data_IF_227094764445
#
_entry.id   IF_227094764445
#
_cell.length_a   1.000
_cell.length_b   1.000
_cell.length_c   1.000
_cell.angle_alpha   90.00
_cell.angle_beta   90.00
_cell.angle_gamma   90.00
#
_symmetry.space_group_name_H-M   'P 1'
#
loop_
_entity.id
_entity.type
_entity.pdbx_description
1 polymer ?
#
# COMPACT_ATOMS: atom_id res chain seq x y z
N UNK A 1 -14.55 -0.61 -4.79
CA UNK A 1 -13.58 -1.48 -5.12
C UNK A 1 -12.33 -0.78 -5.75
N UNK A 2 -11.84 -0.17 -5.08
CA UNK A 2 -10.64 0.80 -5.47
C UNK A 2 -9.80 0.52 -4.25
N UNK A 3 -9.62 0.09 -2.73
CA UNK A 3 -8.80 0.11 -1.68
C UNK A 3 -7.80 -0.92 -2.05
N UNK A 4 -7.72 -1.55 -2.92
CA UNK A 4 -7.23 -3.31 -3.07
C UNK A 4 -5.81 -3.38 -3.54
N UNK A 5 -5.66 -2.29 -4.31
CA UNK A 5 -4.61 -2.11 -5.69
C UNK A 5 -3.38 -1.35 -4.60
N UNK A 6 -3.23 -0.71 -3.75
CA UNK A 6 -1.87 -0.07 -3.13
C UNK A 6 -0.79 -0.74 -2.47
N UNK A 7 -1.17 -1.75 -2.10
CA UNK A 7 -0.10 -2.57 -1.46
C UNK A 7 0.40 -3.81 -2.08
N UNK A 8 0.42 -3.95 -3.94
CA UNK A 8 1.35 -4.58 -4.41
C UNK A 8 2.15 -4.00 -5.32
N UNK A 9 2.89 -3.06 -5.31
CA UNK A 9 3.86 -2.32 -5.70
C UNK A 9 5.03 -1.77 -4.48
N UNK A 10 4.59 -2.05 -2.85
CA UNK A 10 6.28 -1.66 -2.62
C UNK A 10 6.82 -2.75 -1.91
N UNK A 11 6.86 -4.61 -2.64
CA UNK A 11 7.56 -5.66 -2.46
C UNK A 11 8.44 -5.66 -3.73
N UNK A 12 8.97 -4.62 -4.51
CA UNK A 12 10.24 -4.68 -4.92
C UNK A 12 11.48 -3.89 -4.53
N UNK A 13 11.18 -3.30 -3.23
CA UNK A 13 12.28 -2.54 -2.83
C UNK A 13 12.61 -3.26 -1.43
N UNK A 14 13.98 -3.73 -1.22
CA UNK A 14 15.10 -4.45 -0.40
C UNK A 14 14.49 -5.95 -0.29
N UNK A 15 14.46 -6.93 -0.78
CA UNK A 15 15.20 -7.46 -0.03
C UNK A 15 16.80 -7.11 0.43
N UNK A 16 16.50 -6.19 1.55
CA UNK A 16 17.61 -6.51 2.88
C UNK A 16 17.57 -7.81 3.30
N UNK A 17 18.84 -8.00 2.61
CA UNK A 17 18.89 -9.55 2.92
C UNK A 17 20.16 -9.08 4.37
N UNK A 18 19.34 -9.77 5.61
CA UNK A 18 20.16 -9.24 6.66
C UNK A 18 21.82 -9.34 6.37
N UNK A 19 22.05 -7.99 7.08
CA UNK A 19 23.70 -8.12 6.92
C UNK A 19 24.28 -9.75 7.52
N UNK A 20 24.20 -10.64 7.33
CA UNK A 20 24.63 -11.90 7.29
C UNK A 20 26.20 -11.56 7.28
N UNK A 21 26.66 -11.41 8.78
CA UNK A 21 28.28 -11.54 8.63
C UNK A 21 28.86 -12.65 7.92
N UNK A 22 29.49 -12.42 6.17
CA UNK A 22 29.89 -13.53 5.37
C UNK A 22 30.67 -13.68 6.30
N UNK A 23 30.50 -15.54 7.07
CA UNK A 23 31.47 -15.81 7.66
C UNK A 23 32.35 -16.56 6.74
N UNK A 24 34.03 -16.30 7.34
CA UNK A 24 34.99 -16.66 6.46
C UNK A 24 35.83 -17.47 7.66
N UNK A 25 36.05 -19.10 7.01
CA UNK A 25 36.84 -19.80 7.32
C UNK A 25 38.18 -19.25 7.87
N UNK A 26 38.67 -19.28 8.86
CA UNK A 26 40.65 -19.03 9.24
C UNK A 26 41.05 -20.63 8.94
N UNK A 27 42.40 -20.87 8.04
CA UNK A 27 43.05 -22.21 8.09
C UNK A 27 43.96 -21.99 8.98
N UNK A 28 44.94 -23.11 9.93
CA UNK A 28 45.62 -23.33 10.80
C UNK A 28 47.11 -23.58 10.08
N UNK A 29 47.92 -22.70 9.94
CA UNK A 29 48.87 -23.08 9.36
C UNK A 29 50.30 -23.52 10.11
N UNK A 30 51.51 -24.49 9.61
CA UNK A 30 52.25 -25.31 10.17
C UNK A 30 53.43 -24.59 9.08
N UNK A 31 54.29 -24.39 10.02
CA UNK A 31 55.61 -23.41 9.19
C UNK A 31 56.94 -24.39 8.55
N UNK A 32 57.46 -24.13 7.12
CA UNK A 32 58.41 -24.67 6.80
C UNK A 32 58.36 -24.28 5.11
N UNK A 33 60.02 -23.99 4.63
CA UNK A 33 60.26 -23.58 3.27
C UNK A 33 60.17 -22.96 2.22
N UNK A 34 60.52 -22.53 1.28
CA UNK A 34 60.14 -21.52 0.80
C UNK A 34 59.72 -21.39 -0.96
N UNK A 35 59.15 -22.77 -1.21
CA UNK A 35 58.55 -23.32 -2.46
C UNK A 35 57.71 -22.33 -3.34
N UNK A 36 57.19 -22.41 -4.46
CA UNK A 36 55.96 -21.94 -5.31
C UNK A 36 54.50 -22.19 -4.27
N UNK A 37 54.68 -22.44 -3.77
CA UNK A 37 53.53 -23.36 -2.42
C UNK A 37 53.50 -22.33 -1.49
N UNK A 38 54.71 -22.30 -0.75
CA UNK A 38 54.78 -20.99 0.18
C UNK A 38 54.63 -20.03 0.09
N UNK A 39 55.27 -19.40 -1.20
CA UNK A 39 54.70 -18.48 -1.80
C UNK A 39 53.35 -17.74 -1.97
N UNK A 40 52.43 -18.81 -2.76
CA UNK A 40 51.42 -18.20 -2.68
C UNK A 40 50.50 -18.28 -1.74
N UNK A 41 50.87 -19.51 -1.01
CA UNK A 41 50.17 -19.22 0.61
C UNK A 41 50.47 -18.02 1.42
N UNK A 42 51.20 -17.38 1.46
CA UNK A 42 51.97 -16.39 1.72
C UNK A 42 51.07 -14.94 1.36
N UNK A 43 51.11 -14.79 -0.38
CA UNK A 43 49.91 -14.10 -1.20
C UNK A 43 48.35 -14.48 -0.76
N UNK A 44 48.04 -15.80 -0.23
CA UNK A 44 46.77 -15.62 0.17
C UNK A 44 46.61 -15.38 1.83
N UNK A 45 47.05 -15.48 2.76
CA UNK A 45 47.14 -14.85 3.81
C UNK A 45 47.03 -13.30 3.72
N UNK A 46 47.97 -12.85 2.55
CA UNK A 46 47.95 -11.01 2.92
C UNK A 46 47.01 -10.66 2.24
N UNK A 47 46.14 -11.30 1.10
CA UNK A 47 44.83 -11.13 0.75
C UNK A 47 43.73 -11.05 1.50
N UNK A 48 43.96 -12.13 2.48
CA UNK A 48 43.19 -12.71 3.96
C UNK A 48 42.92 -11.24 4.68
N UNK A 49 44.15 -10.73 4.91
CA UNK A 49 44.40 -9.46 5.77
C UNK A 49 43.95 -8.64 5.38
N UNK A 50 44.10 -8.23 4.15
CA UNK A 50 43.40 -7.25 3.21
C UNK A 50 41.69 -6.92 3.63
N UNK A 51 41.32 -8.21 3.24
CA UNK A 51 40.04 -8.78 3.74
C UNK A 51 39.38 -8.65 4.79
N UNK A 52 40.23 -8.65 6.07
CA UNK A 52 39.88 -8.01 7.68
C UNK A 52 39.63 -6.70 7.56
N UNK A 53 41.01 -5.92 7.04
CA UNK A 53 40.82 -4.81 7.07
C UNK A 53 39.52 -3.58 6.47
N UNK A 54 38.90 -4.75 5.21
CA UNK A 54 38.44 -4.54 4.75
C UNK A 54 38.76 -3.63 3.35
N UNK A 55 39.54 -3.64 3.17
CA UNK A 55 40.65 -3.44 1.87
C UNK A 55 40.05 -4.39 0.72
N UNK A 56 39.24 -4.13 0.46
CA UNK A 56 38.54 -5.13 -1.00
C UNK A 56 39.31 -4.82 -2.22
N UNK A 57 39.20 -3.84 -2.64
CA UNK A 57 40.02 -3.64 -3.72
C UNK A 57 41.66 -4.03 -4.25
N UNK A 58 42.17 -3.64 -3.21
CA UNK A 58 43.43 -4.22 -2.47
C UNK A 58 43.73 -5.88 -2.91
N UNK A 59 43.25 -6.32 -1.90
CA UNK A 59 42.48 -7.72 -2.39
C UNK A 59 41.86 -8.41 -3.35
N UNK A 60 40.87 -7.79 -3.75
CA UNK A 60 40.72 -8.12 -5.30
C UNK A 60 41.95 -8.25 -6.38
N UNK A 61 42.61 -7.45 -6.19
CA UNK A 61 43.79 -6.84 -7.31
C UNK A 61 44.83 -8.34 -6.93
N UNK A 62 45.43 -8.64 -5.64
CA UNK A 62 46.04 -9.76 -5.29
C UNK A 62 45.49 -10.63 -5.56
N UNK A 63 43.92 -11.16 -5.23
CA UNK A 63 43.13 -12.30 -5.77
C UNK A 63 43.48 -12.70 -6.92
N UNK A 64 42.99 -11.55 -8.04
CA UNK A 64 42.70 -11.59 -9.45
C UNK A 64 44.60 -12.69 -9.88
N UNK A 65 45.48 -12.10 -9.41
CA UNK A 65 46.67 -12.38 -9.75
C UNK A 65 46.81 -13.77 -8.72
N UNK A 66 46.71 -14.15 -7.42
CA UNK A 66 46.32 -15.89 -7.25
C UNK A 66 45.64 -16.51 -8.05
N UNK A 67 44.10 -16.34 -8.19
CA UNK A 67 43.48 -17.17 -9.40
C UNK A 67 43.82 -17.88 -10.54
N UNK A 68 44.85 -16.87 -11.32
CA UNK A 68 45.82 -16.82 -12.54
C UNK A 68 46.86 -17.87 -12.02
N UNK A 69 47.34 -17.82 -11.11
CA UNK A 69 48.95 -18.99 -10.81
C UNK A 69 48.13 -20.08 -10.19
N UNK A 70 47.15 -19.89 -9.03
CA UNK A 70 46.76 -21.38 -8.61
C UNK A 70 45.20 -21.69 -9.12
N UNK A 71 45.18 -21.45 -10.36
CA UNK A 71 43.13 -21.93 -11.22
C UNK A 71 42.92 -22.93 -9.82
N UNK A 72 43.36 -23.92 -9.40
CA UNK A 72 42.23 -24.62 -8.49
C UNK A 72 42.36 -24.78 -7.14
N UNK A 73 43.00 -23.29 -6.60
CA UNK A 73 42.68 -22.99 -5.24
C UNK A 73 41.38 -22.40 -4.93
N UNK A 74 40.30 -23.38 -4.35
CA UNK A 74 38.89 -23.07 -4.17
C UNK A 74 38.59 -21.66 -2.88
N UNK A 75 39.62 -21.88 -2.28
CA UNK A 75 39.91 -20.45 -0.83
C UNK A 75 40.02 -19.06 -1.76
N UNK A 76 41.01 -18.92 -2.74
CA UNK A 76 41.47 -17.64 -3.50
C UNK A 76 40.54 -17.19 -4.81
N UNK A 77 39.55 -18.34 -4.73
CA UNK A 77 38.45 -17.51 -5.99
C UNK A 77 37.17 -16.96 -5.07
N UNK A 78 37.26 -18.12 -3.84
CA UNK A 78 35.85 -17.59 -2.89
C UNK A 78 36.38 -16.43 -2.15
N UNK A 79 37.73 -16.23 -1.55
CA UNK A 79 37.67 -14.49 -1.49
C UNK A 79 38.08 -13.87 -2.40
N UNK A 80 38.32 -13.86 -3.49
CA UNK A 80 37.87 -13.17 -4.64
C UNK A 80 36.39 -12.33 -5.05
N UNK A 81 35.68 -13.69 -4.75
CA UNK A 81 34.06 -13.09 -5.14
C UNK A 81 33.76 -12.46 -3.46
N UNK A 82 34.33 -12.86 -2.69
CA UNK A 82 33.84 -12.06 -1.41
C UNK A 82 34.75 -10.63 -0.97
N UNK A 83 35.67 -10.07 -1.65
CA UNK A 83 35.93 -8.93 -2.37
C UNK A 83 35.21 -7.99 -3.24
N UNK A 84 35.08 -8.60 -4.60
CA UNK A 84 33.77 -8.34 -5.30
C UNK A 84 32.34 -8.27 -5.07
N UNK A 85 32.28 -9.11 -3.90
CA UNK A 85 30.60 -9.05 -3.92
C UNK A 85 30.60 -7.80 -2.41
N UNK A 86 31.12 -7.22 -1.54
CA UNK A 86 31.97 -5.91 -0.97
C UNK A 86 31.58 -5.26 -2.03
N UNK A 87 32.40 -4.84 -3.16
CA UNK A 87 32.65 -3.72 -3.74
C UNK A 87 31.35 -3.38 -4.78
N UNK A 88 30.11 -4.24 -4.63
CA UNK A 88 29.07 -4.44 -5.34
C UNK A 88 28.83 -5.33 -6.68
N UNK A 89 30.21 -5.17 -7.29
CA UNK A 89 30.47 -6.40 -8.14
C UNK A 89 29.73 -7.93 -8.05
N UNK A 90 28.32 -7.68 -8.31
CA UNK A 90 27.71 -8.85 -8.28
C UNK A 90 27.91 -10.28 -9.43
N UNK A 91 28.24 -9.47 -10.44
CA UNK A 91 28.57 -10.40 -11.40
C UNK A 91 29.79 -11.25 -11.69
N UNK A 92 30.94 -10.59 -11.40
CA UNK A 92 31.71 -11.02 -11.45
C UNK A 92 32.30 -11.98 -9.73
N UNK A 93 31.63 -11.61 -8.34
CA UNK A 93 31.58 -11.97 -7.38
C UNK A 93 30.76 -13.66 -8.15
N UNK A 94 29.67 -13.27 -8.83
CA UNK A 94 28.72 -14.61 -9.23
C UNK A 94 30.00 -15.89 -9.80
N UNK A 95 30.72 -15.05 -10.94
CA UNK A 95 31.89 -15.83 -11.20
C UNK A 95 32.89 -16.68 -10.35
N UNK A 96 33.49 -15.95 -9.67
CA UNK A 96 34.48 -16.34 -8.77
C UNK A 96 33.58 -17.05 -7.75
N UNK A 97 32.33 -17.19 -7.26
CA UNK A 97 32.14 -17.85 -6.30
C UNK A 97 31.54 -19.59 -6.98
N UNK A 98 30.95 -18.92 -8.09
CA UNK A 98 30.52 -20.21 -9.00
C UNK A 98 31.98 -21.27 -8.83
N UNK A 99 32.97 -20.48 -9.31
CA UNK A 99 34.63 -21.13 -9.39
C UNK A 99 34.87 -22.41 -8.14
N UNK A 100 34.50 -21.12 -7.13
CA UNK A 100 35.32 -21.91 -5.94
C UNK A 100 34.15 -22.78 -5.53
N UNK A 101 32.76 -22.97 -5.75
CA UNK A 101 31.63 -24.21 -5.41
C UNK A 101 31.73 -25.04 -6.11
N UNK A 102 32.72 -24.86 -7.67
CA UNK A 102 32.88 -25.94 -8.47
C UNK A 102 33.79 -27.02 -8.33
N UNK A 103 35.14 -26.07 -7.30
CA UNK A 103 36.13 -26.90 -7.50
C UNK A 103 35.69 -27.60 -5.70
N UNK A 104 34.88 -27.67 -5.04
CA UNK A 104 34.73 -27.83 -3.34
C UNK A 104 32.95 -27.87 -3.52
N UNK A 105 32.50 -28.71 -4.57
CA UNK A 105 30.75 -28.73 -4.10
C UNK A 105 30.16 -28.99 -2.86
N UNK A 106 30.96 -29.71 -1.54
CA UNK A 106 30.71 -29.47 -0.21
C UNK A 106 30.81 -28.48 0.68
N UNK A 107 31.60 -27.12 0.08
CA UNK A 107 31.83 -26.26 0.75
C UNK A 107 30.53 -25.63 0.85
N UNK A 108 30.07 -25.60 2.24
CA UNK A 108 28.59 -25.01 2.54
C UNK A 108 28.71 -23.33 1.98
N UNK A 109 29.64 -22.37 2.43
CA UNK A 109 30.32 -21.36 2.38
C UNK A 109 29.69 -20.92 0.88
N UNK A 110 30.87 -21.52 -0.12
CA UNK A 110 31.11 -21.04 -1.13
C UNK A 110 29.57 -21.41 -2.26
N UNK A 111 28.58 -22.27 -1.59
CA UNK A 111 27.18 -22.77 -1.99
C UNK A 111 26.16 -21.48 -1.69
N UNK A 112 26.71 -21.32 -0.42
CA UNK A 112 25.61 -20.17 0.33
C UNK A 112 25.75 -18.72 -0.81
N UNK A 113 27.38 -18.38 -0.43
CA UNK A 113 27.13 -16.69 -0.91
C UNK A 113 27.25 -16.86 -2.35
N UNK A 114 27.38 -17.69 -2.96
CA UNK A 114 26.70 -18.26 -4.63
C UNK A 114 25.51 -18.00 -4.66
N UNK A 115 24.43 -18.56 -4.13
CA UNK A 115 23.25 -18.36 -3.89
C UNK A 115 22.66 -17.05 -3.28
N UNK A 116 23.14 -16.14 -2.36
CA UNK A 116 22.58 -15.03 -2.07
C UNK A 116 23.70 -13.88 -3.30
N UNK A 117 24.21 -13.93 -3.75
CA UNK A 117 25.05 -13.01 -5.34
C UNK A 117 24.20 -13.35 -6.56
N UNK A 118 23.77 -14.69 -6.55
CA UNK A 118 22.29 -15.14 -7.52
C UNK A 118 21.30 -14.34 -7.26
N UNK A 119 20.55 -14.30 -6.07
CA UNK A 119 19.37 -14.20 -5.50
C UNK A 119 19.69 -12.43 -6.01
N UNK A 120 20.34 -11.71 -5.40
CA UNK A 120 21.07 -10.06 -5.83
C UNK A 120 20.89 -9.90 -7.10
N UNK A 121 21.46 -10.19 -7.84
CA UNK A 121 21.22 -10.23 -9.48
C UNK A 121 20.18 -10.29 -9.86
N UNK A 122 19.10 -11.28 -9.16
CA UNK A 122 17.34 -11.75 -9.79
C UNK A 122 17.97 -12.97 -10.72
N UNK A 123 18.98 -13.94 -10.63
CA UNK A 123 18.30 -15.13 -11.05
C UNK A 123 18.06 -16.35 -10.20
N UNK A 124 17.08 -15.93 -9.41
CA UNK A 124 16.19 -16.74 -8.16
C UNK A 124 16.12 -18.34 -8.64
N UNK A 125 16.48 -18.87 -9.88
CA UNK A 125 15.84 -19.88 -10.31
C UNK A 125 17.86 -20.82 -10.09
N UNK A 126 18.86 -19.81 -10.10
CA UNK A 126 20.12 -20.30 -10.19
C UNK A 126 20.68 -20.30 -8.20
N UNK A 127 19.66 -19.37 -7.97
CA UNK A 127 19.62 -18.97 -6.31
C UNK A 127 19.73 -19.93 -5.33
N UNK A 128 18.09 -20.09 -5.62
CA UNK A 128 17.55 -21.65 -5.36
C UNK A 128 18.08 -22.86 -5.76
N UNK A 129 18.61 -23.30 -6.39
CA UNK A 129 19.47 -24.07 -6.69
C UNK A 129 21.13 -24.22 -6.00
N UNK A 130 21.76 -23.45 -5.91
CA UNK A 130 22.87 -22.62 -5.22
C UNK A 130 22.80 -23.29 -3.61
N UNK A 131 21.21 -22.30 -3.21
CA UNK A 131 20.75 -22.69 -1.61
C UNK A 131 20.31 -23.92 -1.16
N UNK A 132 19.66 -24.74 -1.76
CA UNK A 132 19.09 -26.45 -1.98
C UNK A 132 20.12 -27.01 -1.75
N UNK A 133 21.23 -26.68 -2.01
CA UNK A 133 22.80 -27.42 -2.00
C UNK A 133 23.20 -27.21 -0.61
N UNK A 134 23.51 -25.89 -0.33
CA UNK A 134 24.00 -24.89 0.62
C UNK A 134 23.17 -25.68 1.69
N UNK A 135 21.89 -26.14 1.91
CA UNK A 135 21.40 -25.94 3.43
C UNK A 135 21.13 -27.83 3.29
N UNK A 136 21.82 -28.58 3.03
CA UNK A 136 22.25 -29.67 2.81
C UNK A 136 23.47 -30.26 3.21
N UNK A 137 24.32 -29.31 3.41
CA UNK A 137 26.22 -29.42 3.61
C UNK A 137 26.17 -28.43 5.10
N UNK A 138 27.14 -28.64 6.05
CA UNK A 138 27.42 -28.54 7.00
C UNK A 138 28.58 -27.37 7.26
N UNK A 139 27.91 -26.21 7.86
CA UNK A 139 28.66 -25.14 7.92
C UNK A 139 30.14 -25.13 8.52
N UNK A 140 31.03 -24.52 7.99
CA UNK A 140 32.29 -24.54 8.63
C UNK A 140 32.85 -23.83 9.84
N UNK A 141 31.89 -22.42 9.34
CA UNK A 141 31.94 -21.35 10.76
C UNK A 141 30.30 -21.23 10.83
N UNK A 142 30.20 -20.72 12.43
CA UNK A 142 28.44 -19.70 12.69
C UNK A 142 27.66 -21.19 13.34
N UNK A 143 27.66 -22.58 12.81
CA UNK A 143 27.12 -23.86 13.51
C UNK A 143 25.64 -23.67 12.90
N UNK A 144 24.64 -23.98 13.69
CA UNK A 144 23.28 -24.22 13.65
C UNK A 144 22.82 -22.75 13.33
N UNK A 145 23.40 -21.71 13.93
CA UNK A 145 22.92 -19.89 13.18
C UNK A 145 23.26 -20.32 11.65
N UNK A 146 24.55 -20.11 11.07
CA UNK A 146 24.67 -20.15 9.72
C UNK A 146 23.46 -20.72 8.56
N UNK A 147 23.77 -22.79 9.42
CA UNK A 147 22.96 -23.08 8.72
C UNK A 147 21.25 -22.49 8.58
N UNK A 148 20.67 -21.93 9.82
CA UNK A 148 19.33 -20.89 10.50
C UNK A 148 19.35 -20.07 9.03
N UNK A 149 20.62 -19.39 8.88
CA UNK A 149 20.16 -18.38 7.87
C UNK A 149 20.22 -18.66 6.14
N UNK A 150 21.03 -20.29 6.22
CA UNK A 150 20.63 -20.09 4.76
C UNK A 150 18.98 -20.89 4.34
N UNK A 151 19.00 -21.33 5.09
CA UNK A 151 17.55 -21.90 5.37
C UNK A 151 16.84 -21.04 5.10
N UNK A 152 16.60 -19.79 5.74
CA UNK A 152 15.77 -18.61 5.60
C UNK A 152 16.18 -17.90 4.43
N UNK A 153 17.31 -17.60 3.60
CA UNK A 153 17.40 -16.94 2.36
C UNK A 153 16.79 -18.21 1.36
N UNK A 154 17.20 -19.46 1.48
CA UNK A 154 16.25 -20.35 0.57
C UNK A 154 14.93 -20.11 0.73
N UNK A 155 14.08 -19.78 2.13
CA UNK A 155 12.79 -19.91 2.08
C UNK A 155 12.58 -18.15 1.58
N UNK A 156 13.05 -17.47 1.93
CA UNK A 156 12.75 -15.67 0.92
C UNK A 156 13.18 -16.21 -0.46
N UNK A 157 13.99 -16.56 -1.60
CA UNK A 157 14.19 -17.10 -2.29
C UNK A 157 12.91 -17.77 -3.51
N UNK A 158 12.68 -18.67 -2.92
CA UNK A 158 11.33 -19.58 -3.30
C UNK A 158 10.04 -19.36 -3.01
N UNK A 159 9.93 -17.98 -2.17
CA UNK A 159 8.58 -17.72 -1.35
C UNK A 159 7.33 -17.49 -2.54
N UNK A 160 7.49 -17.11 -3.63
CA UNK A 160 6.90 -16.62 -4.54
C UNK A 160 6.39 -17.84 -5.67
N UNK A 161 7.68 -18.36 -5.86
CA UNK A 161 7.66 -19.61 -7.19
C UNK A 161 7.09 -21.37 -6.50
N UNK A 162 7.54 -21.22 -5.09
CA UNK A 162 6.94 -22.84 -4.14
C UNK A 162 7.18 -22.23 -3.23
N UNK A 163 6.09 -21.75 -3.07
CA UNK A 163 5.34 -21.66 -1.36
C UNK A 163 5.25 -22.56 -0.41
N UNK A 164 5.27 -23.80 -0.66
CA UNK A 164 5.12 -24.83 0.14
C UNK A 164 6.41 -24.97 0.59
N UNK A 165 7.46 -25.17 -0.27
CA UNK A 165 9.00 -25.48 -0.05
C UNK A 165 9.16 -24.28 0.74
N UNK A 166 8.59 -23.18 0.68
CA UNK A 166 9.49 -21.87 1.20
C UNK A 166 9.21 -21.81 2.72
N UNK A 167 7.45 -22.54 2.85
CA UNK A 167 6.86 -22.58 4.41
C UNK A 167 7.88 -23.79 5.29
N UNK A 168 8.21 -24.71 4.35
CA UNK A 168 9.07 -25.65 5.17
C UNK A 168 10.65 -25.51 5.53
N UNK A 169 11.17 -24.66 4.58
CA UNK A 169 12.49 -23.53 4.41
C UNK A 169 11.76 -23.04 5.70
N UNK A 170 11.55 -21.81 6.30
CA UNK A 170 10.72 -20.61 7.24
C UNK A 170 10.77 -21.73 8.25
N UNK A 171 10.16 -23.12 8.52
CA UNK A 171 9.80 -23.75 9.71
C UNK A 171 11.49 -24.18 9.68
N UNK A 172 12.08 -24.55 9.14
CA UNK A 172 13.56 -24.99 9.70
C UNK A 172 14.60 -23.97 9.83
N UNK A 173 14.39 -22.73 9.22
CA UNK A 173 15.64 -21.72 9.88
C UNK A 173 14.73 -21.32 11.38
N UNK A 174 13.45 -21.34 11.60
CA UNK A 174 12.57 -21.45 13.11
C UNK A 174 12.90 -22.26 14.00
N UNK A 175 13.05 -23.64 13.58
CA UNK A 175 13.58 -24.75 14.07
C UNK A 175 14.89 -24.58 14.41
N UNK A 176 15.85 -24.16 13.56
CA UNK A 176 17.45 -24.53 14.01
C UNK A 176 17.84 -22.76 14.98
N UNK A 177 16.68 -21.85 14.64
CA UNK A 177 17.18 -20.08 15.18
C UNK A 177 15.75 -19.73 15.63
N UNK A 178 15.37 -20.24 16.95
CA UNK A 178 14.09 -20.03 17.48
C UNK A 178 13.66 -18.46 17.45
N UNK A 179 14.73 -17.55 18.13
CA UNK A 179 14.84 -16.02 17.98
C UNK A 179 14.86 -15.29 17.00
N UNK A 180 14.90 -15.93 15.71
CA UNK A 180 14.65 -15.35 14.51
C UNK A 180 13.78 -14.56 13.90
N UNK A 181 13.53 -13.54 14.06
CA UNK A 181 12.06 -12.55 14.06
C UNK A 181 11.76 -12.99 12.47
N UNK A 182 12.82 -13.04 11.49
CA UNK A 182 12.56 -13.29 10.09
C UNK A 182 12.20 -14.23 9.51
N UNK A 183 12.17 -15.12 10.30
CA UNK A 183 12.29 -16.75 9.94
C UNK A 183 10.61 -16.48 10.68
N UNK A 184 10.28 -16.74 11.62
CA UNK A 184 9.09 -16.60 12.59
C UNK A 184 8.25 -15.51 11.23
N UNK A 185 8.12 -14.42 10.94
CA UNK A 185 7.59 -13.61 10.19
C UNK A 185 6.94 -13.82 8.77
N UNK A 186 8.24 -15.23 8.12
CA UNK A 186 7.94 -15.86 6.89
C UNK A 186 6.94 -16.63 7.48
N UNK A 187 7.08 -17.24 8.44
CA UNK A 187 5.88 -18.35 8.44
C UNK A 187 4.76 -17.83 9.04
N UNK A 188 4.53 -16.76 9.58
CA UNK A 188 3.16 -16.07 9.92
C UNK A 188 2.85 -15.65 8.20
N UNK A 189 3.79 -14.84 6.85
CA UNK A 189 3.14 -14.55 5.81
C UNK A 189 2.55 -15.49 4.63
N UNK A 190 3.61 -16.79 5.13
CA UNK A 190 3.02 -18.19 4.87
C UNK A 190 1.54 -18.58 4.97
N UNK A 191 1.45 -18.73 6.03
CA UNK A 191 0.43 -18.73 6.94
C UNK A 191 -0.97 -18.04 6.16
N UNK A 192 -0.88 -16.60 6.46
CA UNK A 192 -1.79 -15.59 5.72
C UNK A 192 -2.08 -15.86 4.31
N UNK A 193 -0.85 -16.38 3.43
CA UNK A 193 -1.19 -16.63 1.95
C UNK A 193 -1.28 -17.91 1.38
N UNK A 194 -1.42 -18.89 2.64
CA UNK A 194 -2.68 -20.21 2.21
C UNK A 194 -3.68 -20.08 3.06
N UNK A 195 -4.56 -18.75 3.24
CA UNK A 195 -5.57 -18.28 3.36
C UNK A 195 -6.05 -18.88 5.44
N UNK A 196 -5.40 -19.51 5.62
CA UNK A 196 -4.82 -19.58 7.49
C UNK A 196 -4.57 -18.53 8.17
N UNK A 197 -5.70 -17.25 8.19
CA UNK A 197 -5.73 -15.78 8.83
C UNK A 197 -5.50 -16.05 10.24
N UNK A 198 -6.11 -17.19 11.27
CA UNK A 198 -6.07 -17.79 12.65
C UNK A 198 -4.27 -18.08 12.72
N UNK A 199 -3.79 -18.86 11.62
CA UNK A 199 -2.13 -19.29 12.49
C UNK A 199 -1.50 -18.15 12.33
N UNK A 200 -1.97 -17.01 10.87
CA UNK A 200 -1.06 -16.01 10.83
C UNK A 200 -1.39 -14.90 11.93
N UNK A 201 -2.27 -15.06 12.12
CA UNK A 201 -2.69 -13.97 13.30
C UNK A 201 -2.06 -14.09 14.73
N UNK A 202 -1.93 -15.30 15.24
CA UNK A 202 -1.35 -15.69 16.29
C UNK A 202 -0.04 -15.75 16.09
N UNK A 203 0.87 -16.03 14.95
CA UNK A 203 2.19 -15.80 15.16
C UNK A 203 2.24 -14.31 14.83
N UNK A 204 1.69 -13.38 13.91
CA UNK A 204 1.68 -11.57 14.33
C UNK A 204 1.40 -11.47 15.54
N UNK A 205 0.74 -11.86 16.33
CA UNK A 205 0.76 -11.51 17.52
C UNK A 205 1.44 -11.42 18.45
N UNK A 206 2.11 -12.77 18.00
CA UNK A 206 3.22 -12.73 19.50
C UNK A 206 4.93 -11.97 18.81
N UNK A 207 4.64 -11.91 17.76
CA UNK A 207 6.07 -11.39 17.23
C UNK A 207 5.41 -9.65 17.38
N UNK A 208 4.66 -8.90 17.20
CA UNK A 208 4.24 -7.77 17.64
C UNK A 208 4.20 -7.76 19.13
N UNK A 209 3.63 -8.39 20.05
CA UNK A 209 4.13 -8.34 20.92
C UNK A 209 5.43 -7.95 21.70
N UNK A 210 6.65 -8.84 21.54
CA UNK A 210 7.88 -8.66 21.28
C UNK A 210 8.49 -7.31 20.35
N UNK A 211 7.67 -6.28 19.78
CA UNK A 211 7.26 -5.00 19.44
C UNK A 211 8.13 -5.07 18.13
N UNK A 212 8.26 -6.04 16.91
CA UNK A 212 8.37 -6.22 15.70
C UNK A 212 7.28 -5.33 14.92
N UNK A 213 7.68 -4.57 14.13
CA UNK A 213 6.86 -3.32 13.62
C UNK A 213 6.05 -4.12 12.12
N UNK A 214 6.94 -4.75 11.65
CA UNK A 214 6.56 -5.64 10.23
C UNK A 214 5.74 -6.28 10.88
N UNK A 215 5.32 -6.97 11.66
CA UNK A 215 4.19 -8.23 12.39
C UNK A 215 2.99 -7.07 12.98
N UNK A 216 3.48 -6.21 13.38
CA UNK A 216 1.95 -4.83 13.59
C UNK A 216 1.37 -4.61 12.23
N UNK A 217 2.22 -3.99 11.70
CA UNK A 217 2.00 -3.76 10.01
C UNK A 217 1.09 -4.23 9.43
N UNK A 218 1.40 -5.90 9.43
CA UNK A 218 0.71 -6.98 8.56
C UNK A 218 -0.38 -7.35 10.05
N UNK A 219 -0.29 -7.24 11.07
CA UNK A 219 -1.51 -7.75 11.62
C UNK A 219 -2.96 -6.78 11.64
N UNK A 220 -2.51 -5.38 11.31
CA UNK A 220 -3.69 -4.47 11.23
C UNK A 220 -4.09 -4.65 10.28
N UNK A 221 -3.11 -4.83 8.76
CA UNK A 221 -3.76 -5.09 7.15
C UNK A 221 -4.64 -6.37 7.29
N UNK A 222 -4.37 -7.04 8.29
CA UNK A 222 -4.85 -8.39 8.40
C UNK A 222 -6.64 -8.39 9.05
N UNK A 223 -6.48 -7.44 10.28
CA UNK A 223 -7.63 -6.79 10.57
C UNK A 223 -8.41 -6.20 9.97
N UNK A 224 -7.75 -5.50 9.11
CA UNK A 224 -8.57 -4.22 8.57
C UNK A 224 -9.30 -5.09 6.90
N UNK A 225 -8.81 -5.71 6.58
CA UNK A 225 -9.45 -7.26 5.29
C UNK A 225 -10.74 -7.62 6.23
N UNK A 226 -10.24 -8.43 7.96
CA UNK A 226 -11.50 -8.91 7.95
C UNK A 226 -12.47 -8.00 8.86
N UNK A 227 -12.26 -6.79 8.51
CA UNK A 227 -13.53 -5.71 9.18
C UNK A 227 -13.44 -5.44 10.48
N UNK A 228 -12.44 -5.93 11.27
CA UNK A 228 -11.86 -6.41 12.75
C UNK A 228 -11.68 -4.70 12.88
N UNK A 229 -12.30 -3.51 12.65
CA UNK A 229 -11.54 -2.13 13.15
C UNK A 229 -11.14 -2.25 14.43
N UNK A 230 -11.72 -2.66 15.72
CA UNK A 230 -11.03 -1.96 16.75
C UNK A 230 -10.24 -3.03 17.20
N UNK A 231 -9.83 -4.07 16.56
CA UNK A 231 -8.26 -4.36 16.90
C UNK A 231 -7.86 -3.97 16.03
N UNK A 232 -7.82 -3.46 14.93
CA UNK A 232 -6.99 -3.15 13.73
C UNK A 232 -6.29 -1.34 14.27
N UNK A 233 -7.28 -0.87 14.89
CA UNK A 233 -7.52 0.65 15.80
C UNK A 233 -6.25 0.57 17.13
N UNK A 234 -6.35 -0.78 17.78
CA UNK A 234 -5.81 -0.93 18.94
C UNK A 234 -4.05 -0.75 18.70
N UNK A 235 -4.06 -2.19 17.77
CA UNK A 235 -2.71 -1.82 17.19
C UNK A 235 -2.32 -0.66 16.84
N UNK A 236 -2.86 0.16 15.68
CA UNK A 236 -2.61 1.51 15.01
C UNK A 236 -2.08 2.22 16.05
N UNK A 237 -2.69 2.42 17.31
CA UNK A 237 -2.26 3.44 18.44
C UNK A 237 -0.68 2.77 19.44
N UNK A 238 -0.99 1.60 19.41
CA UNK A 238 -0.22 0.56 20.11
C UNK A 238 1.81 1.29 19.35
N UNK A 239 1.42 1.38 17.99
CA UNK A 239 2.47 1.29 16.40
C UNK A 239 3.09 2.50 16.44
N UNK A 240 1.67 3.75 17.07
CA UNK A 240 1.78 4.95 16.73
C UNK A 240 2.44 5.56 18.28
N UNK A 241 2.13 5.09 19.35
CA UNK A 241 2.85 4.90 20.63
C UNK A 241 4.20 4.97 20.95
N UNK A 242 4.83 4.13 19.75
CA UNK A 242 6.10 3.97 19.78
C UNK A 242 6.75 4.70 18.81
N UNK A 243 5.84 5.33 17.53
CA UNK A 243 6.19 5.88 16.52
C UNK A 243 5.82 6.91 15.98
N UNK A 244 5.50 7.66 16.82
CA UNK A 244 4.76 9.30 17.30
C UNK A 244 4.50 10.34 15.63
N UNK A 245 5.99 10.28 14.90
CA UNK A 245 6.50 10.79 14.01
C UNK A 245 5.49 9.84 12.78
N UNK A 246 5.43 8.91 12.87
CA UNK A 246 4.61 8.09 11.35
C UNK A 246 3.32 8.55 10.82
N UNK A 247 3.58 9.53 10.20
CA UNK A 247 3.01 10.03 8.96
C UNK A 247 1.96 9.16 8.13
N UNK A 248 2.40 7.81 8.01
CA UNK A 248 1.52 6.67 7.02
C UNK A 248 0.68 6.18 8.42
N UNK A 249 1.09 5.64 9.86
CA UNK A 249 0.63 5.30 10.75
C UNK A 249 -0.88 6.44 11.29
N UNK A 250 -0.64 7.63 11.28
CA UNK A 250 -1.30 8.63 10.94
C UNK A 250 -2.81 8.41 10.25
N UNK A 251 -2.34 8.61 9.32
CA UNK A 251 -3.42 8.77 7.84
C UNK A 251 -4.27 7.68 8.01
N UNK A 252 -3.52 6.00 8.17
CA UNK A 252 -4.27 4.97 8.40
C UNK A 252 -5.51 5.34 9.41
N UNK A 253 -4.72 5.36 10.92
CA UNK A 253 -6.00 6.02 11.93
C UNK A 253 -6.85 6.76 11.38
N UNK A 254 -6.70 7.80 10.86
CA UNK A 254 -7.96 8.59 9.99
C UNK A 254 -8.92 8.22 9.80
N UNK A 255 -8.17 7.31 8.54
CA UNK A 255 -8.77 6.33 7.43
C UNK A 255 -9.65 5.61 8.01
N UNK A 256 -9.52 4.61 8.85
CA UNK A 256 -9.62 3.63 9.59
C UNK A 256 -11.57 4.39 10.68
N UNK A 257 -10.87 5.66 11.43
CA UNK A 257 -11.86 6.44 11.95
C UNK A 257 -13.01 6.33 11.37
N UNK A 258 -12.50 7.28 10.13
CA UNK A 258 -13.63 7.81 8.85
C UNK A 258 -14.60 6.21 8.81
N UNK A 259 -13.74 4.87 8.52
CA UNK A 259 -14.71 4.44 8.10
C UNK A 259 -15.69 3.47 9.02
N UNK A 260 -15.21 3.77 10.22
CA UNK A 260 -16.09 3.45 11.80
C UNK A 260 -17.24 4.29 12.10
N UNK A 261 -16.72 5.32 11.20
CA UNK A 261 -18.02 6.57 11.48
C UNK A 261 -17.59 7.59 12.76
N UNK A 262 -16.57 7.50 13.23
CA UNK A 262 -16.15 8.15 14.34
C UNK A 262 -15.17 9.65 13.75
N UNK A 263 -15.99 9.93 12.64
CA UNK A 263 -16.00 11.16 11.75
C UNK A 263 -14.87 12.86 12.35
N UNK A 264 -15.58 12.72 14.02
CA UNK A 264 -14.82 14.24 14.71
C UNK A 264 -13.63 13.70 14.81
N UNK A 265 -13.22 12.49 14.88
CA UNK A 265 -11.35 11.63 15.43
C UNK A 265 -10.80 11.63 14.33
N UNK A 266 -11.67 11.42 13.06
CA UNK A 266 -10.54 11.02 11.54
C UNK A 266 -10.38 13.15 11.40
N UNK A 267 -11.20 13.65 11.30
CA UNK A 267 -11.19 14.81 11.16
C UNK A 267 -9.65 15.28 12.35
N UNK A 268 -10.06 15.15 13.60
CA UNK A 268 -8.40 15.40 14.30
C UNK A 268 -7.70 15.09 14.07
N UNK A 269 -7.05 13.95 13.61
CA UNK A 269 -6.00 12.88 13.01
C UNK A 269 -5.93 13.52 11.77
N UNK A 270 -6.62 13.83 10.60
CA UNK A 270 -6.22 14.15 9.43
C UNK A 270 -5.93 15.55 9.46
N UNK A 271 -6.42 16.26 9.50
CA UNK A 271 -6.33 17.48 9.58
C UNK A 271 -4.61 18.24 9.59
N UNK A 272 -4.14 17.98 10.75
CA UNK A 272 -2.75 18.82 11.70
C UNK A 272 -1.82 17.63 10.10
N UNK A 273 -2.32 16.67 9.98
CA UNK A 273 -1.47 15.77 8.57
C UNK A 273 -1.37 16.81 7.35
N UNK A 274 -2.51 17.49 6.69
CA UNK A 274 -3.12 18.22 5.82
C UNK A 274 -1.70 19.60 6.04
N UNK A 275 -2.34 20.06 7.14
CA UNK A 275 -1.49 21.42 7.55
C UNK A 275 -0.10 21.73 7.61
N UNK A 276 0.19 20.19 7.64
CA UNK A 276 1.58 20.05 7.78
C UNK A 276 2.24 20.24 6.39
N UNK A 277 1.68 18.96 5.48
CA UNK A 277 2.17 18.87 4.35
C UNK A 277 0.47 18.46 3.69
N UNK A 278 0.34 19.36 2.63
CA UNK A 278 -0.78 19.38 1.48
C UNK A 278 -0.95 18.50 0.70
N UNK A 279 -1.61 17.34 1.10
CA UNK A 279 -1.93 16.15 0.14
C UNK A 279 -3.42 16.12 -0.46
N UNK A 280 -3.54 15.76 -1.78
CA UNK A 280 -4.90 16.05 -2.70
C UNK A 280 -5.63 14.86 -1.73
N UNK A 281 -5.12 13.91 -1.73
CA UNK A 281 -5.50 12.69 -0.95
C UNK A 281 -6.61 12.56 0.64
N UNK A 282 -5.71 13.36 1.04
CA UNK A 282 -5.80 13.60 2.63
C UNK A 282 -6.95 15.27 2.56
N UNK A 283 -6.91 15.79 1.72
CA UNK A 283 -7.24 16.95 1.20
C UNK A 283 -9.29 16.25 1.24
N UNK A 284 -9.27 15.29 -0.06
CA UNK A 284 -10.57 14.59 -0.32
C UNK A 284 -11.35 13.92 0.73
N UNK A 285 -10.09 12.82 1.77
CA UNK A 285 -10.87 11.91 2.70
C UNK A 285 -11.91 13.39 3.90
N UNK A 286 -10.86 14.74 3.89
CA UNK A 286 -11.64 15.68 4.59
C UNK A 286 -12.49 16.19 4.36
N UNK A 287 -12.52 16.64 3.04
CA UNK A 287 -13.55 17.45 2.48
C UNK A 287 -14.73 16.73 2.63
N UNK A 288 -15.27 14.93 2.34
CA UNK A 288 -16.01 14.51 2.66
C UNK A 288 -16.28 14.63 4.14
N UNK A 289 -15.76 14.34 5.04
CA UNK A 289 -16.16 14.37 6.61
C UNK A 289 -16.01 16.00 6.59
N UNK A 290 -15.90 16.79 6.17
CA UNK A 290 -16.59 18.08 6.25
C UNK A 290 -17.91 17.89 5.90
N UNK A 291 -18.43 17.86 4.79
CA UNK A 291 -19.33 17.83 4.41
C UNK A 291 -20.91 16.85 5.42
N UNK A 292 -20.17 15.30 5.69
CA UNK A 292 -20.65 14.91 6.56
C UNK A 292 -20.81 15.13 7.84
N UNK A 293 -20.22 16.20 8.43
CA UNK A 293 -20.30 16.76 9.45
C UNK A 293 -20.54 18.23 9.65
N UNK A 294 -21.16 18.62 8.71
CA UNK A 294 -21.81 20.08 8.23
C UNK A 294 -21.24 21.20 8.23
N UNK A 295 -19.71 21.03 7.92
CA UNK A 295 -18.97 22.12 8.26
C UNK A 295 -18.74 22.49 6.64
N UNK A 296 -20.01 23.18 6.14
CA UNK A 296 -19.66 23.09 4.60
C UNK A 296 -18.53 24.31 4.24
N UNK A 297 -18.34 25.92 5.22
CA UNK A 297 -17.02 26.33 4.58
C UNK A 297 -16.17 25.74 4.28
N UNK A 298 -15.66 25.18 5.50
CA UNK A 298 -14.39 24.24 5.43
C UNK A 298 -14.30 23.35 4.44
N UNK A 299 -14.99 22.47 3.73
CA UNK A 299 -15.61 21.69 2.56
C UNK A 299 -14.90 22.06 1.34
N UNK A 300 -16.04 23.07 1.20
CA UNK A 300 -15.71 24.19 0.04
C UNK A 300 -14.15 24.54 -0.11
N UNK A 301 -13.59 25.40 0.73
CA UNK A 301 -12.57 25.50 0.79
C UNK A 301 -11.43 24.85 -0.16
N UNK A 302 -11.54 23.17 0.82
CA UNK A 302 -10.66 22.12 0.52
C UNK A 302 -11.32 21.54 -1.07
N UNK A 303 -12.32 21.59 -1.28
CA UNK A 303 -13.03 21.33 -2.64
C UNK A 303 -13.10 22.15 -3.74
N UNK A 304 -12.57 23.44 -3.46
CA UNK A 304 -12.25 24.88 -4.09
C UNK A 304 -10.30 23.96 -4.83
N UNK A 305 -10.15 23.73 -3.93
CA UNK A 305 -8.54 23.87 -4.49
C UNK A 305 -8.52 22.24 -4.93
N UNK A 306 -9.19 21.14 -4.69
CA UNK A 306 -9.02 20.11 -5.44
C UNK A 306 -9.25 20.64 -6.72
N UNK A 307 -10.68 21.13 -7.35
CA UNK A 307 -11.04 21.72 -8.08
C UNK A 307 -9.98 22.47 -9.08
N UNK A 308 -9.16 22.75 -8.41
CA UNK A 308 -8.02 23.72 -9.39
C UNK A 308 -6.69 22.92 -10.13
N UNK A 309 -6.59 21.74 -8.84
CA UNK A 309 -5.21 21.05 -9.28
C UNK A 309 -6.31 19.55 -10.35
N UNK A 310 -7.49 19.34 -10.53
CA UNK A 310 -8.17 18.54 -11.48
C UNK A 310 -9.31 19.00 -12.24
N UNK A 311 -9.66 20.06 -12.71
CA UNK A 311 -11.06 20.98 -13.31
C UNK A 311 -11.68 19.77 -13.61
N UNK A 312 -11.48 18.77 -14.03
CA UNK A 312 -12.21 17.71 -15.00
C UNK A 312 -12.98 16.59 -14.10
N UNK A 313 -12.87 16.47 -12.75
CA UNK A 313 -13.34 15.91 -11.56
C UNK A 313 -14.85 15.83 -11.68
N UNK A 314 -15.82 15.45 -11.73
CA UNK A 314 -16.90 15.88 -12.09
C UNK A 314 -17.43 15.80 -11.01
N UNK A 315 -17.20 14.63 -9.85
CA UNK A 315 -17.50 14.22 -8.42
C UNK A 315 -17.04 15.79 -7.42
N UNK A 316 -16.01 16.33 -7.39
CA UNK A 316 -15.62 17.53 -6.86
C UNK A 316 -16.01 18.52 -7.19
N UNK A 317 -16.62 18.77 -8.71
CA UNK A 317 -17.61 19.87 -8.78
C UNK A 317 -19.62 19.52 -8.29
N UNK A 318 -19.73 18.66 -7.91
CA UNK A 318 -20.92 17.95 -7.46
C UNK A 318 -20.68 18.30 -5.84
N UNK A 319 -19.70 17.72 -4.89
CA UNK A 319 -19.43 18.16 -3.32
C UNK A 319 -19.49 19.37 -3.36
N UNK A 320 -18.81 20.23 -4.03
CA UNK A 320 -18.33 21.91 -4.12
C UNK A 320 -19.60 22.70 -3.95
N UNK A 321 -20.44 22.08 -5.15
CA UNK A 321 -21.85 23.01 -5.44
C UNK A 321 -23.14 22.47 -4.20
N UNK A 322 -22.59 20.96 -3.68
CA UNK A 322 -23.74 20.82 -2.33
C UNK A 322 -23.42 21.72 -1.38
N UNK A 323 -21.50 21.50 -1.03
CA UNK A 323 -21.48 22.79 -0.09
C UNK A 323 -21.62 24.21 -0.41
N UNK A 324 -21.68 24.75 -1.30
CA UNK A 324 -22.35 25.96 -1.92
C UNK A 324 -24.05 25.97 -1.42
N UNK A 325 -24.71 24.80 -1.68
CA UNK A 325 -26.21 25.34 -1.45
C UNK A 325 -26.69 25.18 -0.23
N UNK A 326 -25.37 24.30 0.84
CA UNK A 326 -25.80 24.63 2.20
C UNK A 326 -25.48 25.68 2.85
N UNK A 327 -24.66 26.38 2.35
CA UNK A 327 -24.06 27.62 2.54
C UNK A 327 -25.34 29.06 1.90
N UNK A 328 -26.81 28.15 1.08
CA UNK A 328 -27.30 29.10 0.36
C UNK A 328 -27.05 30.53 -0.33
N UNK A 329 -25.41 29.96 -1.14
CA UNK A 329 -24.84 30.50 -2.01
C UNK A 329 -25.37 29.55 -3.54
N UNK A 330 -26.56 29.78 -3.50
CA UNK A 330 -27.26 29.86 -4.99
C UNK A 330 -26.69 29.80 -6.50
N UNK A 331 -26.65 31.12 -6.61
CA UNK A 331 -26.04 31.55 -7.65
C UNK A 331 -24.89 30.65 -8.13
N UNK A 332 -23.69 30.57 -7.15
CA UNK A 332 -22.51 29.82 -7.51
C UNK A 332 -22.82 28.54 -7.47
N UNK A 333 -23.85 28.04 -6.91
CA UNK A 333 -23.54 26.37 -6.82
C UNK A 333 -24.54 26.07 -8.38
N UNK A 334 -25.48 26.75 -8.66
CA UNK A 334 -25.84 26.32 -10.10
C UNK A 334 -24.62 26.30 -11.13
N UNK A 335 -23.84 27.12 -11.06
CA UNK A 335 -22.59 27.53 -11.87
C UNK A 335 -21.69 26.21 -11.95
N UNK A 336 -21.41 25.85 -10.54
CA UNK A 336 -20.79 25.03 -10.49
C UNK A 336 -21.24 23.28 -10.66
N UNK A 337 -22.35 23.14 -10.58
CA UNK A 337 -23.33 21.87 -10.65
C UNK A 337 -23.36 21.88 -12.25
N UNK A 338 -24.01 22.86 -13.09
CA UNK A 338 -23.74 23.34 -14.59
C UNK A 338 -22.65 22.28 -14.86
N UNK A 339 -21.41 22.91 -14.63
CA UNK A 339 -20.10 22.10 -14.71
C UNK A 339 -19.79 20.59 -14.42
N UNK A 340 -20.33 20.27 -13.41
CA UNK A 340 -20.41 18.72 -12.99
C UNK A 340 -21.14 17.89 -13.94
N UNK A 341 -22.20 18.33 -14.66
CA UNK A 341 -23.37 17.65 -15.66
C UNK A 341 -22.53 17.81 -17.13
N UNK A 342 -21.87 18.49 -17.05
CA UNK A 342 -21.31 18.89 -18.28
C UNK A 342 -20.12 18.10 -18.43
N UNK A 343 -19.31 17.60 -17.19
CA UNK A 343 -18.28 16.99 -17.04
C UNK A 343 -18.61 15.20 -17.73
N UNK A 344 -20.07 14.70 -16.74
CA UNK A 344 -20.25 13.16 -16.90
C UNK A 344 -21.64 13.95 -16.67
N UNK A 345 -22.28 13.42 -17.69
CA UNK A 345 -23.51 13.88 -18.59
C UNK A 345 -24.73 12.77 -17.46
N UNK A 346 -23.94 11.28 -17.07
CA UNK A 346 -24.67 10.62 -16.43
C UNK A 346 -24.54 10.43 -14.91
N UNK A 347 -24.37 11.64 -14.35
CA UNK A 347 -23.93 11.87 -12.99
C UNK A 347 -25.41 12.57 -12.75
N UNK A 348 -26.53 11.39 -11.46
CA UNK A 348 -27.42 11.52 -11.79
C UNK A 348 -28.04 12.68 -10.89
N UNK A 349 -27.17 12.70 -9.78
CA UNK A 349 -27.51 13.05 -8.35
C UNK A 349 -27.22 14.83 -8.28
N UNK A 350 -26.28 15.24 -9.70
CA UNK A 350 -26.07 16.42 -10.08
C UNK A 350 -26.91 17.05 -10.69
N UNK A 351 -28.05 16.49 -11.35
CA UNK A 351 -29.09 17.25 -12.13
C UNK A 351 -30.47 17.85 -11.05
N UNK A 352 -30.78 16.90 -10.10
CA UNK A 352 -31.40 17.13 -8.95
C UNK A 352 -30.43 18.27 -8.29
N UNK A 353 -30.04 18.55 -7.60
CA UNK A 353 -29.14 19.66 -7.12
C UNK A 353 -28.87 20.90 -7.74
N UNK A 354 -28.32 20.57 -9.28
CA UNK A 354 -28.94 21.66 -9.93
C UNK A 354 -30.21 22.28 -10.11
N UNK A 355 -30.82 21.37 -10.49
CA UNK A 355 -32.56 22.16 -10.95
C UNK A 355 -33.09 22.72 -9.05
N UNK A 356 -32.40 21.97 -7.83
CA UNK A 356 -32.95 23.26 -6.81
C UNK A 356 -32.39 24.50 -7.04
N UNK A 357 -30.89 23.91 -7.19
CA UNK A 357 -30.08 25.62 -6.83
C UNK A 357 -30.68 26.89 -8.31
N UNK A 358 -31.14 26.25 -9.32
CA UNK A 358 -31.60 27.15 -11.00
C UNK A 358 -32.77 27.62 -9.91
N UNK A 359 -33.78 26.81 -9.47
CA UNK A 359 -34.96 27.17 -8.60
C UNK A 359 -35.01 28.13 -7.63
N UNK A 360 -34.04 27.70 -6.55
CA UNK A 360 -33.71 29.10 -6.02
C UNK A 360 -33.18 30.34 -6.62
N UNK A 361 -32.45 30.17 -7.84
CA UNK A 361 -32.19 31.56 -8.34
C UNK A 361 -33.35 32.06 -9.12
N UNK A 362 -34.25 31.38 -9.45
CA UNK A 362 -35.58 31.61 -9.92
C UNK A 362 -35.07 31.60 -11.44
N UNK A 363 -34.06 30.33 -11.59
CA UNK A 363 -34.11 29.89 -13.13
C UNK A 363 -34.60 28.93 -13.41
N UNK A 364 -36.21 29.50 -13.75
CA UNK A 364 -37.04 28.41 -14.06
C UNK A 364 -37.07 27.11 -15.17
N UNK A 365 -37.03 27.85 -16.42
CA UNK A 365 -36.40 27.06 -17.81
C UNK A 365 -35.32 26.44 -17.42
N UNK A 366 -34.21 26.36 -16.46
CA UNK A 366 -33.13 25.90 -16.45
C UNK A 366 -33.80 24.83 -15.54
N UNK A 367 -34.39 24.80 -14.46
CA UNK A 367 -35.15 23.67 -13.37
C UNK A 367 -35.81 22.67 -14.12
N UNK A 368 -36.63 23.19 -15.46
CA UNK A 368 -37.36 22.14 -16.18
C UNK A 368 -36.32 21.23 -16.92
N UNK A 369 -35.54 21.78 -17.67
CA UNK A 369 -34.52 21.60 -18.42
C UNK A 369 -33.72 20.33 -17.97
N UNK A 370 -33.37 20.63 -17.08
CA UNK A 370 -32.09 19.59 -15.93
C UNK A 370 -33.23 18.33 -15.29
N UNK A 371 -34.30 18.85 -14.67
CA UNK A 371 -35.21 17.62 -13.98
C UNK A 371 -35.54 16.47 -15.27
N UNK A 372 -35.59 17.64 -16.59
CA UNK A 372 -36.46 16.39 -17.88
C UNK A 372 -35.04 15.61 -18.39
N UNK A 373 -34.26 15.94 -18.25
CA UNK A 373 -32.72 15.70 -18.28
C UNK A 373 -32.47 14.42 -17.58
N UNK A 374 -32.67 14.77 -16.08
CA UNK A 374 -32.73 13.78 -15.02
C UNK A 374 -33.51 12.56 -15.08
N UNK A 375 -34.98 12.23 -15.86
CA UNK A 375 -36.01 11.58 -15.87
C UNK A 375 -35.66 10.48 -17.09
N UNK A 376 -34.82 11.31 -17.97
CA UNK A 376 -34.56 10.22 -18.99
C UNK A 376 -33.37 9.27 -18.31
N UNK A 377 -32.25 9.45 -17.75
CA UNK A 377 -31.23 8.32 -16.77
C UNK A 377 -31.90 7.88 -15.29
N UNK A 378 -32.91 7.83 -14.97
CA UNK A 378 -33.60 7.96 -13.57
C UNK A 378 -34.63 7.87 -13.31
N UNK A 379 -35.76 7.11 -13.17
CA UNK A 379 -37.26 7.36 -12.24
C UNK A 379 -37.18 8.55 -11.50
N UNK A 380 -38.30 9.30 -12.07
CA UNK A 380 -38.80 10.18 -10.96
C UNK A 380 -39.24 10.04 -9.57
N UNK A 381 -38.70 11.04 -9.03
CA UNK A 381 -39.55 11.13 -7.38
C UNK A 381 -39.83 12.05 -6.72
N UNK A 382 -41.29 11.33 -5.93
CA UNK A 382 -41.79 13.26 -5.35
C UNK A 382 -41.18 14.49 -5.42
N UNK A 383 -39.96 14.51 -4.67
CA UNK A 383 -39.42 16.00 -5.14
C UNK A 383 -38.99 16.57 -6.36
N UNK A 384 -38.68 15.65 -7.88
CA UNK A 384 -38.65 16.07 -8.58
C UNK A 384 -39.72 16.53 -9.66
N UNK A 385 -40.80 15.82 -9.12
CA UNK A 385 -42.30 16.31 -9.54
C UNK A 385 -42.69 17.61 -9.03
N UNK A 386 -42.54 17.49 -7.86
CA UNK A 386 -42.89 18.67 -6.95
C UNK A 386 -41.70 20.01 -7.58
N UNK A 387 -40.54 20.08 -7.63
CA UNK A 387 -39.67 21.09 -7.61
C UNK A 387 -40.15 21.33 -9.37
N UNK A 388 -40.13 20.39 -10.08
CA UNK A 388 -40.94 20.68 -11.59
C UNK A 388 -41.87 21.53 -11.66
N UNK A 389 -43.28 21.07 -10.98
CA UNK A 389 -44.55 21.63 -10.94
C UNK A 389 -43.85 23.32 -10.20
N UNK A 390 -43.80 23.61 -8.96
CA UNK A 390 -43.34 25.06 -9.21
C UNK A 390 -42.42 25.56 -10.10
N UNK A 391 -41.69 25.37 -10.52
CA UNK A 391 -40.90 25.64 -11.74
C UNK A 391 -41.73 26.45 -13.10
N UNK A 392 -42.79 25.10 -12.88
CA UNK A 392 -43.86 25.60 -14.20
C UNK A 392 -44.86 26.52 -13.94
N UNK A 393 -45.07 26.51 -12.48
CA UNK A 393 -45.81 27.23 -12.11
C UNK A 393 -45.75 28.71 -11.68
N UNK A 394 -44.53 28.95 -11.23
CA UNK A 394 -43.79 30.20 -11.94
C UNK A 394 -43.10 30.88 -13.03
N UNK A 395 -43.34 29.92 -14.05
CA UNK A 395 -43.19 30.72 -15.28
C UNK A 395 -45.10 30.88 -16.02
N UNK A 396 -46.04 30.88 -14.83
CA UNK A 396 -47.38 30.53 -15.71
C UNK A 396 -47.64 29.57 -16.54
N UNK A 397 -46.46 28.47 -16.43
CA UNK A 397 -47.57 27.62 -17.44
C UNK A 397 -48.61 26.38 -16.83
N UNK A 398 -49.73 26.92 -16.55
CA UNK A 398 -50.49 26.42 -15.36
C UNK A 398 -50.83 24.68 -15.79
N UNK A 399 -50.99 24.51 -17.04
CA UNK A 399 -51.37 23.27 -17.27
C UNK A 399 -49.79 22.21 -16.84
N UNK A 400 -48.92 22.52 -17.76
CA UNK A 400 -47.76 21.31 -16.99
C UNK A 400 -47.68 21.35 -15.22
N UNK A 401 -47.74 22.28 -15.04
CA UNK A 401 -48.09 22.99 -13.45
C UNK A 401 -48.80 22.04 -12.88
N UNK A 402 -49.66 21.76 -13.29
CA UNK A 402 -51.10 20.99 -12.76
C UNK A 402 -50.84 19.25 -13.04
N UNK A 403 -50.37 19.18 -14.11
CA UNK A 403 -50.25 17.94 -14.04
C UNK A 403 -48.82 17.28 -13.53
N UNK A 404 -47.86 18.13 -13.08
CA UNK A 404 -46.49 17.52 -12.50
C UNK A 404 -47.25 17.22 -10.70
N UNK A 405 -48.18 18.52 -10.21
CA UNK A 405 -48.68 18.71 -9.25
C UNK A 405 -49.61 17.29 -8.79
N UNK A 406 -49.91 17.02 -9.59
CA UNK A 406 -51.31 15.50 -9.65
C UNK A 406 -50.29 14.46 -9.53
N UNK A 407 -49.22 14.52 -10.56
CA UNK A 407 -48.34 13.08 -10.33
C UNK A 407 -47.44 13.32 -8.79
N UNK A 408 -46.81 14.23 -8.29
CA UNK A 408 -46.10 14.34 -6.80
C UNK A 408 -47.32 14.29 -5.76
N UNK A 409 -49.08 14.42 -6.10
CA UNK A 409 -49.64 13.84 -5.23
C UNK A 409 -49.84 12.77 -4.93
N UNK A 410 -49.54 12.07 -6.26
CA UNK A 410 -50.21 10.26 -6.43
C UNK A 410 -48.95 9.52 -5.85
N UNK A 411 -47.87 10.13 -5.90
CA UNK A 411 -47.06 8.96 -4.93
C UNK A 411 -45.91 10.01 -4.01
N UNK A 412 -46.47 10.51 -3.75
CA UNK A 412 -45.91 11.87 -1.84
C UNK A 412 -46.41 10.48 -0.94
N UNK A 413 -47.73 9.95 -0.72
CA UNK A 413 -48.32 8.92 -0.17
C UNK A 413 -48.51 9.47 1.23
N UNK A 414 -48.37 10.73 1.90
CA UNK A 414 -48.45 10.79 3.08
C UNK A 414 -46.93 11.64 3.43
N UNK A 415 -46.43 11.39 2.89
CA UNK A 415 -44.67 11.58 3.44
C UNK A 415 -43.78 13.14 3.37
N UNK A 416 -45.06 13.81 2.46
CA UNK A 416 -44.33 15.05 2.35
C UNK A 416 -45.56 16.29 2.56
N UNK A 417 -45.97 16.38 3.89
CA UNK A 417 -47.24 17.41 4.49
C UNK A 417 -47.42 18.40 3.95
N UNK A 418 -46.12 19.25 3.98
CA UNK A 418 -46.47 20.82 3.71
C UNK A 418 -46.03 20.98 2.00
N UNK A 419 -45.36 20.31 1.39
CA UNK A 419 -45.89 20.01 -0.16
C UNK A 419 -47.12 19.52 -0.90
N UNK A 420 -47.58 18.41 -0.10
CA UNK A 420 -48.65 18.28 -0.59
C UNK A 420 -49.79 19.32 -0.18
N UNK A 421 -49.90 20.27 1.04
CA UNK A 421 -50.73 20.46 1.21
C UNK A 421 -50.80 22.05 0.13
N UNK A 422 -49.58 22.62 0.07
CA UNK A 422 -48.99 23.79 -1.15
C UNK A 422 -49.53 22.81 -2.50
N UNK A 423 -49.30 21.84 -3.04
CA UNK A 423 -49.81 21.33 -4.16
C UNK A 423 -51.44 21.60 -3.84
N UNK A 424 -52.12 21.12 -3.54
CA UNK A 424 -53.61 20.59 -3.06
C UNK A 424 -54.31 22.38 -3.73
N UNK A 425 -53.53 23.13 -2.96
CA UNK A 425 -53.90 24.38 -2.90
C UNK A 425 -53.13 24.84 -3.66
N UNK A 426 -52.20 24.99 -4.58
CA UNK A 426 -51.83 25.52 -6.32
C UNK A 426 -52.84 25.02 -7.17
N UNK A 427 -53.00 23.66 -6.79
CA UNK A 427 -54.08 23.01 -8.20
C UNK A 427 -55.38 23.94 -8.01
N UNK A 428 -55.99 23.80 -6.94
CA UNK A 428 -57.28 24.65 -6.66
C UNK A 428 -57.03 26.63 -7.34
N UNK A 429 -56.12 26.78 -6.91
CA UNK A 429 -56.20 28.31 -7.99
C UNK A 429 -55.50 28.20 -8.85
N UNK A 430 -55.12 27.04 -9.75
CA UNK A 430 -54.65 27.17 -11.36
C UNK A 430 -55.74 26.42 -12.43
N UNK A 431 -56.48 25.70 -11.60
CA UNK A 431 -57.46 24.84 -12.15
C UNK A 431 -58.75 25.09 -11.53
N UNK A 432 -59.27 26.12 -11.72
CA UNK A 432 -60.25 26.70 -11.39
C UNK A 432 -61.76 25.51 -12.15
N UNK A 433 -62.48 25.06 -11.19
CA UNK A 433 -63.82 24.00 -11.37
C UNK A 433 -64.61 25.20 -12.92
#
# INVERSE_FOLDING_TARGET
>A
MGIIKVIATALLATLALPALAQTRPSHKSHPQATTPDDRATAALKDAESLLQKQQYSQAEEKLQTLVVQQSENPQAWFDLGFAQSHQSKIPEAIVSYKKAAQLDPKWFEAQQNLGLALAKSGDITAAASALKIAVTLKPTVGGQQALAAAWLSLAQVIEESQPHESLAAYQKAVELDPANSDAQLGVARMAERSGNAAAAEQQYLKLAEAGNNDSIERLIGLYLQQKRFADAESWLRKYMAANPQSTPAQLQLGKLLAAEGKTQEAIATLEPLYKAAPDPKIARDLASLYLETKQYPAAADLLLSLIQQNPADAQLHLDYGSALMHQLKFPEAQAVLLKAVQLKPNLVEAYFDLGYAAEQNKNYELTIRVLDARAKLQPETPATYFLRATAYDNLRMYKPAAANYKLFLGVAGGKFPDQEFQARHRLKAILPD
#
